data_IF_924780473955
#
_entry.id   IF_924780473955
#
_cell.length_a   1.000
_cell.length_b   1.000
_cell.length_c   1.000
_cell.angle_alpha   90.00
_cell.angle_beta   90.00
_cell.angle_gamma   90.00
#
_symmetry.space_group_name_H-M   'P 1'
#
loop_
_entity.id
_entity.type
_entity.pdbx_description
1 polymer ?
#
# COMPACT_ATOMS: atom_id res chain seq x y z
N UNK A 1 16.86 -20.18 13.00
CA UNK A 1 15.42 -19.88 11.65
C UNK A 1 14.33 -19.99 12.41
N UNK A 2 13.60 -21.30 12.33
CA UNK A 2 12.72 -21.46 12.95
C UNK A 2 11.67 -20.57 13.92
N UNK A 3 12.51 -20.16 15.08
CA UNK A 3 12.75 -19.25 16.17
C UNK A 3 11.98 -18.17 16.22
N UNK A 4 13.50 -17.51 15.16
CA UNK A 4 13.55 -16.16 14.50
C UNK A 4 12.09 -15.54 13.19
N UNK A 5 12.02 -16.53 12.99
CA UNK A 5 10.55 -16.39 12.06
C UNK A 5 9.41 -16.36 12.75
N UNK A 6 8.94 -17.28 13.57
CA UNK A 6 8.05 -17.11 15.05
C UNK A 6 8.03 -15.95 15.99
N UNK A 7 8.81 -15.30 16.44
CA UNK A 7 9.54 -14.38 17.17
C UNK A 7 8.92 -13.15 15.85
N UNK A 8 9.66 -12.88 14.52
CA UNK A 8 8.82 -11.82 13.76
C UNK A 8 7.34 -12.13 13.08
N UNK A 9 7.14 -13.22 13.77
CA UNK A 9 5.64 -13.03 13.37
C UNK A 9 4.63 -12.52 14.48
N UNK A 10 5.41 -13.08 15.41
CA UNK A 10 4.22 -12.53 16.81
C UNK A 10 4.36 -10.75 16.56
N UNK A 11 5.10 -10.06 16.15
CA UNK A 11 5.58 -9.18 16.27
C UNK A 11 4.46 -8.26 14.80
N UNK A 12 4.78 -9.19 14.25
CA UNK A 12 3.85 -8.83 12.80
C UNK A 12 2.47 -8.76 13.11
N UNK A 13 1.94 -9.71 14.08
CA UNK A 13 0.73 -9.71 14.37
C UNK A 13 0.14 -8.51 15.19
N UNK A 14 -0.76 -8.06 14.43
CA UNK A 14 -1.74 -6.87 14.97
C UNK A 14 -2.71 -7.37 16.04
N UNK A 15 -3.33 -7.03 17.35
CA UNK A 15 -4.03 -7.47 17.53
C UNK A 15 -5.62 -7.22 17.27
N UNK A 16 -6.02 -8.53 16.97
CA UNK A 16 -7.12 -8.63 15.76
C UNK A 16 -8.57 -8.00 16.89
N UNK A 17 -8.82 -7.79 17.80
CA UNK A 17 -9.42 -7.14 18.27
C UNK A 17 -9.48 -5.66 18.21
N UNK A 18 -8.62 -4.99 17.75
CA UNK A 18 -8.67 -3.77 17.59
C UNK A 18 -8.65 -3.19 16.13
N UNK A 19 -8.48 -4.52 15.10
CA UNK A 19 -8.27 -4.20 13.57
C UNK A 19 -10.05 -4.53 13.10
N UNK A 20 -11.09 -5.42 13.63
CA UNK A 20 -12.27 -5.89 13.71
C UNK A 20 -13.21 -5.24 13.09
N UNK A 21 -13.52 -3.61 13.16
CA UNK A 21 -14.26 -2.65 13.08
C UNK A 21 -13.84 -2.40 11.84
N UNK A 22 -12.58 -2.24 11.39
CA UNK A 22 -12.19 -1.87 10.39
C UNK A 22 -12.20 -2.38 9.11
N UNK A 23 -11.99 -3.95 9.20
CA UNK A 23 -12.51 -4.88 8.95
C UNK A 23 -13.74 -5.26 8.44
N UNK A 24 -14.75 -5.17 8.90
CA UNK A 24 -16.01 -4.73 8.96
C UNK A 24 -16.38 -3.95 7.63
N UNK A 25 -15.98 -2.37 8.16
CA UNK A 25 -16.24 -1.84 7.56
C UNK A 25 -15.71 -1.40 5.82
N UNK A 26 -14.51 -2.11 5.57
CA UNK A 26 -13.97 -2.35 4.62
C UNK A 26 -15.16 -2.98 4.16
N UNK A 27 -15.67 -4.27 4.80
CA UNK A 27 -16.40 -5.71 3.77
C UNK A 27 -17.32 -4.81 3.13
N UNK A 28 -18.45 -3.91 4.66
CA UNK A 28 -19.49 -2.79 3.81
C UNK A 28 -18.80 -2.32 2.46
N UNK A 29 -18.06 -1.22 2.72
CA UNK A 29 -17.69 -0.64 1.50
C UNK A 29 -17.75 -1.20 0.62
N UNK A 30 -16.78 -2.49 0.12
CA UNK A 30 -16.52 -3.26 -0.97
C UNK A 30 -18.07 -3.70 -1.42
N UNK A 31 -18.96 -4.16 -0.31
CA UNK A 31 -20.20 -4.51 -0.90
C UNK A 31 -20.87 -3.32 -1.69
N UNK A 32 -20.98 -2.76 -1.16
CA UNK A 32 -21.46 -0.84 -1.60
C UNK A 32 -20.88 -0.66 -3.34
N UNK A 33 -19.22 -1.07 -3.21
CA UNK A 33 -19.08 -0.63 -4.60
C UNK A 33 -19.33 -1.93 -5.66
N UNK A 34 -19.18 -2.65 -4.99
CA UNK A 34 -19.75 -3.80 -6.13
C UNK A 34 -21.59 -3.70 -6.56
N UNK A 35 -22.42 -3.43 -5.59
CA UNK A 35 -23.79 -3.13 -5.94
C UNK A 35 -23.77 -2.00 -6.90
N UNK A 36 -22.85 -0.88 -6.58
CA UNK A 36 -22.62 0.53 -7.56
C UNK A 36 -22.22 0.15 -9.45
N UNK A 37 -21.75 -0.53 -9.37
CA UNK A 37 -21.10 -1.47 -10.91
C UNK A 37 -22.08 -2.31 -11.16
N UNK A 38 -22.46 -2.63 -10.29
CA UNK A 38 -24.41 -3.93 -10.58
C UNK A 38 -25.05 -3.00 -11.28
N UNK A 39 -25.38 -1.60 -10.65
CA UNK A 39 -26.67 -0.92 -10.77
C UNK A 39 -26.17 0.13 -11.80
N UNK A 40 -24.83 0.48 -12.00
CA UNK A 40 -24.17 0.84 -13.52
C UNK A 40 -24.36 0.37 -14.73
N UNK A 41 -24.42 -1.29 -14.84
CA UNK A 41 -24.21 -2.17 -15.64
C UNK A 41 -25.78 -2.90 -16.27
N UNK A 42 -26.57 -2.56 -15.23
CA UNK A 42 -28.25 -2.88 -15.87
C UNK A 42 -28.54 -2.02 -15.83
N UNK A 43 -28.95 -0.56 -15.26
CA UNK A 43 -29.52 0.73 -15.52
C UNK A 43 -30.04 0.74 -17.09
N UNK A 44 -31.58 0.94 -17.14
CA UNK A 44 -32.02 1.18 -18.50
C UNK A 44 -32.19 2.76 -19.01
N UNK A 45 -31.42 2.93 -20.03
CA UNK A 45 -31.00 4.07 -20.56
C UNK A 45 -32.95 4.66 -21.18
N UNK A 46 -32.79 6.52 -20.52
CA UNK A 46 -34.16 6.45 -20.93
C UNK A 46 -34.06 7.00 -22.53
N UNK A 47 -33.13 7.32 -22.80
CA UNK A 47 -33.01 7.77 -24.39
C UNK A 47 -33.30 6.71 -25.15
N UNK A 48 -33.83 5.47 -24.92
CA UNK A 48 -33.47 4.13 -25.61
C UNK A 48 -34.64 4.52 -27.28
N UNK A 49 -34.87 5.47 -27.67
CA UNK A 49 -35.43 5.88 -28.86
C UNK A 49 -34.23 6.37 -29.87
N UNK A 50 -33.47 6.78 -29.13
CA UNK A 50 -32.33 7.72 -30.16
C UNK A 50 -30.74 7.18 -29.48
N UNK A 51 -30.58 6.56 -30.85
CA UNK A 51 -29.34 5.81 -30.68
C UNK A 51 -27.86 6.19 -30.36
N UNK A 52 -27.84 7.96 -31.09
CA UNK A 52 -26.83 8.63 -30.64
C UNK A 52 -26.64 9.06 -28.78
N UNK A 53 -27.81 9.44 -28.29
CA UNK A 53 -28.21 10.17 -26.85
C UNK A 53 -27.95 8.69 -26.03
N UNK A 54 -28.56 7.27 -26.44
CA UNK A 54 -28.39 6.67 -25.84
C UNK A 54 -27.02 5.81 -25.50
N UNK A 55 -26.03 6.26 -26.65
CA UNK A 55 -24.48 5.72 -26.29
C UNK A 55 -23.89 6.75 -25.45
N UNK A 56 -23.99 8.46 -25.89
CA UNK A 56 -23.39 9.01 -25.01
C UNK A 56 -23.50 8.89 -23.60
N UNK A 57 -24.71 8.66 -23.31
CA UNK A 57 -25.15 8.55 -21.89
C UNK A 57 -25.01 7.25 -21.20
N UNK A 58 -24.98 6.29 -22.29
CA UNK A 58 -24.34 4.87 -21.68
C UNK A 58 -22.97 5.14 -20.86
N UNK A 59 -21.87 5.92 -21.80
CA UNK A 59 -20.44 6.06 -21.89
C UNK A 59 -20.46 6.84 -20.33
N UNK A 60 -20.88 8.25 -20.45
CA UNK A 60 -20.97 9.12 -19.60
C UNK A 60 -21.42 8.46 -17.95
N UNK A 61 -22.12 8.04 -17.97
CA UNK A 61 -22.70 7.27 -16.57
C UNK A 61 -21.88 6.03 -16.15
N UNK A 62 -21.32 5.51 -16.77
CA UNK A 62 -20.31 4.47 -16.60
C UNK A 62 -19.33 4.51 -16.60
N UNK A 63 -18.55 5.47 -17.26
CA UNK A 63 -17.58 6.62 -16.51
C UNK A 63 -17.53 7.08 -15.18
N UNK A 64 -18.61 7.88 -15.21
CA UNK A 64 -18.51 8.45 -13.58
C UNK A 64 -18.75 7.52 -12.75
N UNK A 65 -19.47 6.39 -12.37
CA UNK A 65 -19.90 5.32 -11.67
C UNK A 65 -18.22 4.53 -11.64
N UNK A 66 -17.76 4.16 -12.85
CA UNK A 66 -16.20 3.93 -12.73
C UNK A 66 -15.04 4.60 -11.87
N UNK A 67 -15.52 5.99 -12.33
CA UNK A 67 -14.35 7.40 -10.93
C UNK A 67 -14.50 6.88 -9.80
N UNK A 68 -16.22 6.66 -9.61
CA UNK A 68 -16.21 6.23 -8.15
C UNK A 68 -15.90 5.48 -7.47
N UNK A 69 -16.04 3.96 -8.07
CA UNK A 69 -15.50 2.66 -7.63
C UNK A 69 -13.56 2.75 -7.63
N UNK A 70 -13.46 3.96 -8.21
CA UNK A 70 -11.86 3.77 -8.48
C UNK A 70 -11.29 4.34 -7.34
N UNK A 71 -12.09 5.82 -7.00
CA UNK A 71 -11.54 6.70 -6.13
C UNK A 71 -11.47 5.86 -4.73
N UNK A 72 -12.81 4.87 -4.41
CA UNK A 72 -13.10 4.13 -2.92
C UNK A 72 -11.95 3.07 -3.09
N UNK A 73 -11.62 2.44 -4.58
CA UNK A 73 -10.54 1.45 -4.61
C UNK A 73 -8.91 2.23 -3.82
N UNK A 74 -8.61 3.26 -3.96
CA UNK A 74 -7.55 4.36 -3.49
C UNK A 74 -7.65 4.07 -1.99
N UNK A 75 -8.58 4.21 -1.63
CA UNK A 75 -8.61 4.21 -0.48
C UNK A 75 -8.03 3.03 0.26
N UNK A 76 -8.63 1.65 -0.51
CA UNK A 76 -8.17 0.32 -0.30
C UNK A 76 -6.95 -0.02 -0.49
N UNK A 77 -6.14 0.74 -1.68
CA UNK A 77 -5.18 0.37 -1.79
C UNK A 77 -4.00 1.27 -0.93
N UNK A 78 -4.38 1.94 0.18
CA UNK A 78 -3.42 2.39 1.08
C UNK A 78 -3.41 1.62 1.42
N UNK A 79 -4.25 0.72 2.12
CA UNK A 79 -5.10 0.02 3.25
C UNK A 79 -3.81 -1.30 3.50
N UNK A 80 -4.36 -1.59 1.48
CA UNK A 80 -3.74 -3.34 1.32
C UNK A 80 -2.01 -3.06 1.93
N UNK A 81 -1.61 -1.87 0.90
CA UNK A 81 -0.27 -1.31 0.83
C UNK A 81 0.70 -1.65 2.43
N UNK A 82 -0.10 -1.15 3.56
CA UNK A 82 0.19 -1.22 4.23
C UNK A 82 0.07 -2.98 5.06
N UNK A 83 -0.71 -3.61 5.08
CA UNK A 83 -0.66 -4.63 5.42
C UNK A 83 0.45 -5.67 4.33
N UNK A 84 0.24 -5.75 3.18
CA UNK A 84 1.60 -6.23 2.43
C UNK A 84 3.22 -5.86 3.34
N UNK A 85 3.00 -4.56 2.83
CA UNK A 85 4.68 -4.32 3.58
C UNK A 85 4.76 -4.88 5.32
N UNK A 86 3.88 -4.85 6.06
CA UNK A 86 3.89 -5.37 7.34
C UNK A 86 4.25 -6.94 7.02
N UNK A 87 3.81 -7.81 6.13
CA UNK A 87 4.17 -8.76 5.93
C UNK A 87 5.27 -9.61 4.99
N UNK A 88 5.91 -8.13 4.53
CA UNK A 88 6.97 -8.10 3.64
C UNK A 88 8.20 -7.99 4.72
N UNK A 89 8.49 -7.65 6.12
CA UNK A 89 9.29 -7.45 7.06
C UNK A 89 10.10 -8.19 6.98
N UNK A 90 11.40 -8.85 6.55
CA UNK A 90 12.40 -9.84 6.54
C UNK A 90 13.03 -9.87 8.22
N UNK A 91 13.37 -8.90 8.74
CA UNK A 91 14.50 -8.94 9.87
C UNK A 91 13.98 -7.96 10.74
N UNK A 92 14.81 -7.94 12.13
CA UNK A 92 14.43 -6.95 13.26
C UNK A 92 14.72 -5.34 13.05
N UNK A 93 15.82 -4.96 11.88
CA UNK A 93 16.13 -4.07 11.77
C UNK A 93 15.07 -2.97 10.74
N UNK A 94 14.61 -4.21 9.39
CA UNK A 94 13.25 -3.83 8.62
C UNK A 94 11.90 -3.04 9.96
N UNK A 95 12.00 -4.26 10.96
CA UNK A 95 10.79 -3.68 11.75
C UNK A 95 10.85 -2.66 12.87
N UNK A 96 12.14 -2.14 13.54
CA UNK A 96 13.12 -0.93 13.64
C UNK A 96 12.44 0.23 13.05
N UNK A 97 12.86 -0.08 11.58
CA UNK A 97 13.04 0.95 10.47
C UNK A 97 11.03 1.37 10.46
N UNK A 98 10.18 0.13 10.17
CA UNK A 98 8.82 0.29 10.54
C UNK A 98 8.15 0.93 11.31
N UNK A 99 8.44 0.68 12.49
CA UNK A 99 8.06 1.15 13.75
C UNK A 99 7.92 3.02 13.85
N UNK A 100 9.73 3.18 13.72
CA UNK A 100 9.85 4.71 13.59
C UNK A 100 9.67 5.43 12.52
N UNK A 101 8.66 4.94 10.94
CA UNK A 101 8.26 5.63 9.94
C UNK A 101 6.96 5.91 10.81
N UNK A 102 6.54 4.99 11.50
CA UNK A 102 5.15 5.43 12.25
C UNK A 102 5.00 6.78 13.20
N UNK A 103 5.58 7.35 13.82
CA UNK A 103 5.61 8.01 14.44
C UNK A 103 4.95 9.73 13.97
N UNK A 104 5.02 9.84 12.41
CA UNK A 104 4.06 10.84 12.03
C UNK A 104 2.23 10.68 12.41
N UNK A 105 1.48 11.18 13.20
CA UNK A 105 0.92 11.31 13.51
C UNK A 105 -0.48 10.80 12.75
N UNK A 106 -0.13 11.52 11.64
CA UNK A 106 -0.95 11.33 9.92
C UNK A 106 -0.79 10.10 9.61
N UNK A 107 0.41 9.14 9.81
CA UNK A 107 0.59 7.94 9.09
C UNK A 107 0.19 6.86 9.87
N UNK A 108 -1.03 6.67 9.30
CA UNK A 108 -1.65 5.19 9.95
C UNK A 108 -1.85 4.82 11.47
N UNK A 109 -3.18 5.02 11.49
CA UNK A 109 -3.93 5.12 13.03
C UNK A 109 -4.25 3.73 13.03
N UNK A 110 -4.45 3.18 11.83
CA UNK A 110 -5.20 1.58 11.89
C UNK A 110 -4.18 0.82 12.15
N UNK A 111 -3.05 0.75 12.43
CA UNK A 111 -1.86 -0.10 12.95
C UNK A 111 -0.79 0.61 13.87
N UNK A 112 -1.31 1.26 14.77
CA UNK A 112 -0.34 1.47 15.86
C UNK A 112 -0.92 0.53 17.15
N UNK A 113 0.06 -0.42 17.35
CA UNK A 113 -0.30 -1.61 18.47
C UNK A 113 0.02 -1.24 19.67
N UNK A 114 -0.75 -0.78 20.75
CA UNK A 114 -0.49 -0.80 21.53
C UNK A 114 0.53 -1.43 23.05
N UNK A 115 1.38 -2.60 22.71
CA UNK A 115 2.03 -2.87 22.92
C UNK A 115 3.44 -2.38 23.00
N UNK A 116 3.58 -1.27 22.21
CA UNK A 116 4.53 -0.71 21.02
C UNK A 116 4.29 1.01 20.84
N UNK A 117 3.78 1.26 21.98
CA UNK A 117 3.10 2.64 22.60
C UNK A 117 4.81 3.48 21.77
N UNK A 118 5.39 2.89 22.82
CA UNK A 118 6.91 3.33 23.28
C UNK A 118 7.39 4.10 21.80
N UNK A 119 7.39 3.40 20.80
CA UNK A 119 7.79 3.80 19.19
C UNK A 119 7.40 4.97 18.63
N UNK A 120 6.25 5.35 18.94
CA UNK A 120 5.65 6.11 17.72
C UNK A 120 4.60 7.26 19.27
N UNK A 121 4.95 7.51 20.10
CA UNK A 121 4.48 8.33 21.28
C UNK A 121 5.55 9.56 21.10
N UNK A 122 4.90 10.92 21.16
CA UNK A 122 5.51 12.25 20.28
C UNK A 122 6.59 12.38 21.41
N UNK A 123 6.45 11.83 22.64
CA UNK A 123 7.07 12.34 23.56
C UNK A 123 8.90 12.02 23.81
N UNK A 124 9.01 10.70 22.97
CA UNK A 124 10.18 9.69 23.07
C UNK A 124 11.06 10.00 21.90
N UNK A 125 12.64 10.56 22.39
CA UNK A 125 13.29 10.49 21.14
C UNK A 125 13.73 8.77 20.38
N UNK A 126 14.08 9.28 19.67
CA UNK A 126 14.61 7.82 18.63
C UNK A 126 15.16 6.44 19.44
N UNK A 127 14.86 5.72 20.08
CA UNK A 127 15.12 4.20 20.65
C UNK A 127 16.50 3.88 20.31
N UNK A 128 16.99 3.90 21.42
CA UNK A 128 18.51 3.31 21.09
C UNK A 128 18.52 1.47 20.93
N UNK A 129 19.67 0.73 20.33
CA UNK A 129 19.68 -0.19 19.73
C UNK A 129 19.08 -1.38 21.39
N UNK A 130 19.97 -0.51 22.38
CA UNK A 130 19.59 -1.01 23.30
C UNK A 130 18.15 -1.42 23.96
N UNK A 131 17.58 -0.29 24.06
CA UNK A 131 16.22 0.14 23.91
C UNK A 131 14.97 -0.91 23.31
N UNK A 132 15.79 -1.09 22.31
CA UNK A 132 15.16 -1.65 20.94
C UNK A 132 14.74 -2.98 21.26
N UNK A 133 16.09 -3.34 21.79
CA UNK A 133 15.88 -5.01 22.25
C UNK A 133 15.40 -5.25 23.35
N UNK A 134 15.47 -4.19 24.44
CA UNK A 134 14.69 -4.63 25.83
C UNK A 134 13.30 -3.96 25.50
N UNK A 135 12.36 -3.74 24.39
CA UNK A 135 11.03 -3.96 24.10
C UNK A 135 10.76 -5.20 23.71
N UNK A 136 11.15 -5.75 23.24
CA UNK A 136 11.45 -6.75 22.39
C UNK A 136 11.31 -8.20 22.64
N UNK A 137 12.12 -7.93 24.34
CA UNK A 137 12.27 -9.01 24.84
C UNK A 137 11.16 -8.95 26.63
N UNK A 138 10.29 -7.83 26.36
CA UNK A 138 9.25 -7.66 26.74
C UNK A 138 8.11 -8.35 26.37
N UNK A 139 7.76 -8.06 24.90
CA UNK A 139 7.17 -8.75 24.32
C UNK A 139 6.78 -9.85 24.27
N UNK A 140 8.35 -10.79 23.86
CA UNK A 140 8.63 -12.12 24.04
C UNK A 140 8.46 -12.75 25.59
N UNK A 141 8.45 -11.84 26.99
CA UNK A 141 8.36 -12.14 27.78
C UNK A 141 9.94 -12.91 28.18
N UNK A 142 10.84 -12.65 27.89
CA UNK A 142 12.27 -12.85 27.55
C UNK A 142 13.23 -11.98 29.27
N UNK A 143 13.88 -13.25 29.89
CA UNK A 143 14.46 -12.96 30.97
C UNK A 143 16.00 -12.19 30.45
N UNK A 144 16.19 -10.81 30.99
CA UNK A 144 17.52 -11.01 30.91
C UNK A 144 18.58 -11.27 31.04
N UNK A 145 18.59 -12.74 32.05
CA UNK A 145 19.41 -13.83 32.24
C UNK A 145 19.68 -14.69 30.98
N UNK A 146 18.88 -14.94 30.55
CA UNK A 146 18.30 -15.97 29.57
C UNK A 146 18.58 -16.48 28.25
N UNK A 147 18.95 -17.54 27.62
CA UNK A 147 20.07 -17.72 26.50
C UNK A 147 19.09 -16.89 25.63
N UNK A 148 17.91 -16.75 25.34
CA UNK A 148 17.09 -16.56 24.41
C UNK A 148 17.21 -14.72 24.16
N UNK A 149 17.79 -14.32 25.47
CA UNK A 149 17.82 -12.81 25.74
C UNK A 149 19.16 -12.28 25.15
N UNK A 150 20.28 -13.47 25.18
CA UNK A 150 21.10 -13.53 24.55
C UNK A 150 21.65 -13.68 22.73
N UNK A 151 20.44 -14.63 22.90
CA UNK A 151 20.60 -14.94 21.00
C UNK A 151 19.65 -13.46 20.38
N UNK A 152 18.89 -13.00 21.24
CA UNK A 152 18.28 -11.56 20.64
C UNK A 152 18.78 -10.78 20.50
N UNK A 153 19.57 -10.36 21.31
CA UNK A 153 20.85 -9.29 21.44
C UNK A 153 21.52 -9.61 20.22
N UNK A 154 22.14 -11.13 19.88
CA UNK A 154 23.37 -11.24 18.52
C UNK A 154 22.48 -10.98 17.29
N UNK A 155 21.06 -11.59 17.36
CA UNK A 155 20.69 -11.49 16.18
C UNK A 155 19.82 -9.90 15.36
N UNK A 156 19.78 -9.11 16.43
CA UNK A 156 19.23 -8.09 16.51
C UNK A 156 21.02 -7.06 16.08
N UNK A 157 21.71 -7.07 17.07
CA UNK A 157 23.12 -6.49 16.26
C UNK A 157 23.71 -7.38 14.86
N UNK A 158 23.59 -8.53 14.57
CA UNK A 158 23.62 -8.62 13.31
C UNK A 158 23.00 -7.98 12.31
N UNK A 159 21.94 -8.01 12.62
CA UNK A 159 20.59 -7.56 11.23
C UNK A 159 21.05 -5.57 11.09
N UNK A 160 21.44 -5.04 12.60
CA UNK A 160 21.63 -4.03 12.70
C UNK A 160 22.92 -3.76 12.07
N UNK A 161 24.29 -4.28 12.05
CA UNK A 161 25.80 -4.26 11.35
C UNK A 161 25.31 -4.81 9.54
N UNK A 162 24.67 -5.33 9.36
CA UNK A 162 24.05 -5.38 7.53
C UNK A 162 23.51 -4.30 6.96
N UNK A 163 22.86 -3.58 7.83
CA UNK A 163 21.82 -2.36 7.21
C UNK A 163 22.35 -1.34 7.62
N UNK A 164 23.09 -1.35 8.73
CA UNK A 164 23.41 0.12 9.55
C UNK A 164 24.64 1.19 8.48
N UNK A 165 25.42 0.72 7.97
CA UNK A 165 26.23 1.59 6.67
C UNK A 165 26.32 1.61 5.68
N UNK A 166 25.28 1.74 5.05
CA UNK A 166 24.51 2.31 3.48
C UNK A 166 23.89 3.92 3.57
N UNK A 167 25.08 4.50 3.25
CA UNK A 167 24.48 6.12 2.78
C UNK A 167 23.47 6.02 1.18
N UNK A 168 22.34 6.02 1.42
CA UNK A 168 21.64 5.75 -0.11
C UNK A 168 22.13 7.32 -1.03
N UNK A 169 22.37 6.26 -2.37
CA UNK A 169 22.32 7.81 -3.27
C UNK A 169 21.03 8.01 -3.22
N UNK A 170 20.75 9.17 -3.03
CA UNK A 170 19.69 9.93 -3.00
C UNK A 170 18.65 10.09 -4.62
N UNK A 171 20.09 10.78 -5.43
CA UNK A 171 19.85 10.73 -6.81
C UNK A 171 19.43 9.65 -7.32
N UNK A 172 20.20 8.50 -7.63
CA UNK A 172 19.70 7.29 -7.93
C UNK A 172 18.68 6.54 -7.51
N UNK A 173 18.25 6.99 -6.49
CA UNK A 173 17.16 6.10 -5.65
C UNK A 173 15.70 7.29 -6.15
N UNK A 174 16.36 8.07 -6.49
CA UNK A 174 15.15 9.40 -6.93
C UNK A 174 15.04 8.53 -8.48
N UNK A 175 15.88 8.55 -9.15
CA UNK A 175 15.58 8.52 -10.46
C UNK A 175 15.16 6.91 -10.63
N UNK A 176 15.34 5.82 -10.08
CA UNK A 176 15.01 4.48 -10.04
C UNK A 176 13.56 4.49 -9.78
N UNK A 177 12.97 5.13 -8.69
CA UNK A 177 11.73 5.54 -8.11
C UNK A 177 10.74 6.12 -9.35
N UNK A 178 11.10 7.31 -9.82
CA UNK A 178 10.56 7.52 -10.70
C UNK A 178 10.43 6.62 -12.29
N UNK A 179 11.36 6.14 -12.62
CA UNK A 179 11.38 5.00 -13.37
C UNK A 179 10.30 3.77 -13.01
N UNK A 180 10.27 3.32 -12.12
CA UNK A 180 9.28 2.12 -11.43
C UNK A 180 7.65 3.12 -11.63
N UNK A 181 7.42 4.16 -10.98
CA UNK A 181 6.24 4.99 -11.13
C UNK A 181 5.65 4.95 -12.45
N UNK A 182 6.66 5.57 -13.14
CA UNK A 182 6.24 5.79 -15.02
C UNK A 182 6.24 3.77 -15.39
N UNK A 183 6.59 3.24 -15.57
CA UNK A 183 6.65 1.94 -15.85
C UNK A 183 5.24 1.43 -15.18
N UNK A 184 5.06 1.14 -14.08
CA UNK A 184 4.05 0.40 -13.00
C UNK A 184 2.72 1.40 -12.77
N UNK A 185 2.69 2.06 -12.77
CA UNK A 185 1.50 3.38 -12.75
C UNK A 185 1.04 4.14 -13.76
N UNK A 186 1.86 4.10 -14.46
CA UNK A 186 1.49 4.95 -16.09
C UNK A 186 1.36 3.82 -17.43
N UNK A 187 2.89 3.19 -17.96
CA UNK A 187 2.55 2.90 -19.10
C UNK A 187 1.98 1.30 -19.03
N UNK A 188 2.36 0.68 -18.00
CA UNK A 188 1.88 -0.29 -17.99
C UNK A 188 -0.40 -0.67 -17.75
N UNK A 189 -0.56 0.20 -17.07
CA UNK A 189 -1.99 0.66 -16.73
C UNK A 189 -2.49 1.13 -18.47
N UNK A 190 -1.83 2.21 -18.59
CA UNK A 190 -2.17 2.35 -19.80
C UNK A 190 -2.28 1.12 -21.37
N UNK A 191 -1.16 0.63 -20.94
CA UNK A 191 -1.62 -0.67 -21.88
C UNK A 191 -2.42 -1.72 -21.70
N UNK A 192 -2.66 -1.72 -20.38
CA UNK A 192 -4.23 -2.81 -20.28
C UNK A 192 -5.30 -1.80 -20.97
N UNK A 193 -5.42 -0.72 -20.64
CA UNK A 193 -6.92 -0.04 -21.10
C UNK A 193 -6.92 0.08 -22.65
N UNK A 194 -5.56 0.06 -23.13
CA UNK A 194 -6.09 0.31 -24.68
C UNK A 194 -6.41 -1.36 -24.97
N UNK A 195 -5.61 -2.36 -24.50
CA UNK A 195 -6.05 -3.79 -24.93
C UNK A 195 -7.88 -3.70 -24.72
N UNK A 196 -8.11 -3.47 -23.58
CA UNK A 196 -9.36 -3.02 -23.46
C UNK A 196 -10.45 -2.64 -24.20
N UNK A 197 -9.88 -1.54 -24.54
CA UNK A 197 -10.63 -0.88 -25.66
C UNK A 197 -10.55 -1.24 -27.18
N UNK A 198 -9.61 -1.91 -27.53
CA UNK A 198 -9.60 -2.66 -28.63
C UNK A 198 -10.49 -4.01 -28.52
N UNK A 199 -10.29 -4.44 -27.55
CA UNK A 199 -11.15 -5.57 -27.23
C UNK A 199 -13.22 -5.19 -27.25
N UNK A 200 -12.92 -4.34 -26.55
CA UNK A 200 -14.71 -3.63 -26.74
C UNK A 200 -15.21 -2.96 -28.34
N UNK A 201 -13.88 -2.32 -29.01
CA UNK A 201 -14.20 -2.70 -30.47
C UNK A 201 -14.22 -4.00 -31.10
N UNK A 202 -13.66 -4.47 -30.81
CA UNK A 202 -13.15 -5.95 -32.11
C UNK A 202 -14.65 -6.33 -31.69
N UNK A 203 -15.53 -6.66 -30.12
CA UNK A 203 -15.98 -6.86 -30.09
C UNK A 203 -17.63 -6.38 -30.70
N UNK A 204 -17.83 -5.13 -30.59
CA UNK A 204 -18.92 -4.14 -30.92
C UNK A 204 -19.02 -4.43 -32.41
N UNK A 205 -17.79 -5.01 -33.22
CA UNK A 205 -17.87 -4.93 -34.50
C UNK A 205 -18.24 -6.03 -34.95
N UNK A 206 -17.65 -7.21 -34.61
CA UNK A 206 -18.42 -8.70 -34.68
C UNK A 206 -20.12 -8.80 -34.25
N UNK A 207 -20.08 -8.80 -33.22
CA UNK A 207 -21.48 -9.09 -32.95
C UNK A 207 -22.34 -7.85 -33.53
N UNK A 208 -22.68 -7.79 -34.79
CA UNK A 208 -23.74 -6.79 -35.12
C UNK A 208 -25.17 -7.37 -34.11
N UNK A 209 -25.48 -6.24 -33.85
CA UNK A 209 -26.73 -6.32 -32.67
C UNK A 209 -26.59 -6.67 -31.37
N UNK A 210 -26.36 -5.70 -30.80
CA UNK A 210 -26.78 -5.29 -29.13
C UNK A 210 -26.77 -6.17 -28.00
N UNK A 211 -26.25 -7.55 -28.26
CA UNK A 211 -26.45 -8.65 -27.65
C UNK A 211 -26.15 -8.74 -26.32
N UNK A 212 -24.77 -7.71 -26.00
CA UNK A 212 -24.33 -7.70 -24.57
C UNK A 212 -24.47 -6.20 -24.55
N UNK A 213 -24.83 -5.38 -23.99
CA UNK A 213 -24.79 -3.57 -23.81
C UNK A 213 -23.91 -3.65 -22.18
N UNK A 214 -25.11 -4.96 -21.67
CA UNK A 214 -23.98 -5.20 -20.33
C UNK A 214 -22.66 -5.15 -19.97
N UNK A 215 -21.95 -5.83 -21.13
CA UNK A 215 -20.52 -6.18 -21.36
C UNK A 215 -20.05 -5.06 -21.67
N UNK A 216 -20.35 -4.25 -22.58
CA UNK A 216 -19.65 -2.83 -23.28
C UNK A 216 -19.56 -2.11 -21.84
N UNK A 217 -20.39 -1.98 -20.52
CA UNK A 217 -20.48 -0.99 -19.92
C UNK A 217 -19.46 -1.53 -18.95
N UNK A 218 -19.33 -2.70 -18.41
CA UNK A 218 -18.54 -3.17 -17.90
C UNK A 218 -17.82 -2.56 -17.85
N UNK A 219 -16.83 -2.76 -19.07
CA UNK A 219 -15.81 -3.06 -19.54
C UNK A 219 -15.04 -1.23 -19.83
N UNK A 220 -16.30 -0.66 -19.81
CA UNK A 220 -15.90 0.72 -19.86
C UNK A 220 -15.71 1.16 -18.00
N UNK A 221 -16.44 0.44 -17.43
CA UNK A 221 -15.96 0.59 -16.05
C UNK A 221 -14.95 0.20 -15.26
N UNK A 222 -14.74 -0.38 -16.11
CA UNK A 222 -13.38 -1.91 -15.31
C UNK A 222 -11.99 -0.50 -16.09
N UNK A 223 -11.82 0.32 -17.63
CA UNK A 223 -11.16 0.89 -18.08
C UNK A 223 -11.02 2.33 -16.88
N UNK A 224 -11.82 2.60 -16.55
CA UNK A 224 -12.02 4.22 -15.66
C UNK A 224 -11.84 3.51 -14.15
N UNK A 225 -11.73 2.59 -13.78
CA UNK A 225 -11.25 2.06 -12.60
C UNK A 225 -9.77 2.07 -12.45
N UNK A 226 -9.30 1.50 -13.67
CA UNK A 226 -8.06 0.90 -13.80
C UNK A 226 -7.02 2.57 -13.42
N UNK A 227 -7.94 3.14 -14.86
CA UNK A 227 -7.25 4.65 -15.65
C UNK A 227 -7.29 5.68 -13.85
N UNK A 228 -8.17 5.84 -13.26
CA UNK A 228 -9.00 6.28 -11.74
C UNK A 228 -7.48 5.92 -10.46
N UNK A 229 -6.93 4.99 -10.63
CA UNK A 229 -6.44 4.29 -9.70
C UNK A 229 -5.05 4.46 -10.63
N UNK A 230 -4.42 4.56 -11.85
CA UNK A 230 -2.89 4.82 -12.02
C UNK A 230 -2.43 6.22 -11.86
N UNK A 231 -3.42 6.85 -12.15
CA UNK A 231 -3.42 7.77 -11.94
C UNK A 231 -3.06 8.82 -10.68
N UNK A 232 -4.12 7.80 -9.93
CA UNK A 232 -3.76 8.98 -8.60
C UNK A 232 -2.74 8.12 -7.67
N UNK A 233 -2.00 6.86 -7.99
CA UNK A 233 -0.88 6.43 -7.62
C UNK A 233 0.09 6.82 -8.12
N UNK A 234 0.00 7.31 -9.40
CA UNK A 234 1.35 8.11 -10.09
C UNK A 234 1.74 9.45 -9.64
N UNK A 235 0.62 10.26 -9.55
CA UNK A 235 0.56 11.31 -8.55
C UNK A 235 1.11 11.73 -6.90
N UNK A 236 0.61 10.35 -6.60
CA UNK A 236 0.79 10.23 -4.95
C UNK A 236 2.43 9.53 -5.05
N UNK A 237 2.48 9.14 -5.86
CA UNK A 237 4.38 8.63 -6.34
C UNK A 237 5.12 9.70 -6.17
N UNK A 238 4.71 10.52 -7.40
CA UNK A 238 5.79 11.84 -7.88
C UNK A 238 5.62 12.86 -6.64
N UNK A 239 4.56 12.54 -6.06
CA UNK A 239 4.33 13.55 -4.40
C UNK A 239 6.13 13.32 -3.55
N UNK A 240 5.87 12.04 -3.55
CA UNK A 240 6.73 11.33 -2.54
C UNK A 240 8.34 11.70 -3.31
N UNK A 241 8.29 11.34 -4.23
CA UNK A 241 9.50 11.63 -4.85
C UNK A 241 10.18 12.85 -4.74
N UNK A 242 9.60 13.36 -5.15
CA UNK A 242 9.72 15.41 -4.70
C UNK A 242 9.98 15.95 -3.85
N UNK A 243 9.56 15.47 -2.64
CA UNK A 243 10.09 15.44 -1.02
C UNK A 243 11.17 14.32 -0.28
N UNK A 244 11.60 13.63 -1.22
CA UNK A 244 12.74 13.46 -0.75
C UNK A 244 14.63 14.30 -0.51
N UNK A 245 14.38 14.63 0.72
CA UNK A 245 15.59 15.76 0.80
C UNK A 245 16.89 15.09 1.85
N UNK A 246 16.10 13.87 2.82
CA UNK A 246 17.22 13.88 3.48
C UNK A 246 17.22 12.04 3.95
N UNK A 247 17.47 11.59 4.79
CA UNK A 247 17.42 10.07 5.10
C UNK A 247 16.01 9.98 5.69
N UNK A 248 15.44 11.16 6.24
CA UNK A 248 14.10 11.00 6.72
C UNK A 248 12.76 10.80 5.73
N UNK A 249 12.61 12.03 4.81
CA UNK A 249 12.26 11.85 3.65
C UNK A 249 12.29 10.98 2.65
N UNK A 250 13.59 9.92 2.83
CA UNK A 250 13.97 8.83 2.23
C UNK A 250 13.55 7.70 2.46
N UNK A 251 13.45 7.43 4.02
CA UNK A 251 12.87 6.20 5.12
C UNK A 251 10.82 6.41 4.46
N UNK A 252 10.87 7.35 4.65
CA UNK A 252 9.03 7.67 4.65
C UNK A 252 8.62 7.48 3.15
N UNK A 253 9.66 8.17 2.27
CA UNK A 253 9.30 6.91 0.63
C UNK A 253 9.58 5.81 0.39
N UNK A 254 10.33 5.43 0.84
CA UNK A 254 10.60 3.32 1.07
C UNK A 254 9.31 3.09 1.99
N UNK A 255 8.76 3.77 2.82
CA UNK A 255 7.78 3.07 4.28
C UNK A 255 6.52 3.10 3.14
N UNK A 256 6.54 4.40 2.17
CA UNK A 256 5.21 4.84 1.96
C UNK A 256 5.18 4.50 0.32
N UNK A 257 6.03 4.49 -0.54
CA UNK A 257 5.72 3.69 -1.98
C UNK A 257 4.97 2.70 -1.97
N UNK A 258 4.34 2.89 -3.24
CA UNK A 258 3.60 1.57 -4.24
C UNK A 258 4.91 0.68 -4.89
N UNK A 259 5.78 1.43 -4.99
CA UNK A 259 6.77 0.69 -5.97
C UNK A 259 7.76 -0.16 -5.20
N UNK A 260 8.22 0.37 -3.70
CA UNK A 260 9.41 -0.25 -2.58
C UNK A 260 8.62 -0.86 -1.63
N UNK A 261 9.26 -1.96 -1.74
CA UNK A 261 8.54 -3.27 -1.09
C UNK A 261 9.79 -3.68 -0.44
N UNK A 262 10.82 -3.70 -0.87
CA UNK A 262 12.09 -3.47 -0.31
C UNK A 262 12.63 -2.69 0.96
N UNK A 263 12.88 -2.82 2.38
CA UNK A 263 13.72 -2.41 3.11
C UNK A 263 14.86 -2.53 3.42
N UNK A 264 15.79 -3.49 2.36
CA UNK A 264 17.23 -3.22 2.16
C UNK A 264 18.11 -2.22 2.22
N UNK A 265 17.09 -0.62 2.19
CA UNK A 265 17.67 0.37 1.77
C UNK A 265 17.84 1.20 2.80
N UNK A 266 16.77 1.03 3.83
CA UNK A 266 16.74 1.60 4.90
C UNK A 266 17.98 2.22 5.70
N UNK A 267 18.17 3.45 5.84
CA UNK A 267 19.29 3.98 6.86
C UNK A 267 18.88 4.00 8.59
N UNK A 268 19.67 3.30 8.68
CA UNK A 268 20.13 3.60 10.43
C UNK A 268 20.16 4.64 11.00
N UNK A 269 20.66 5.65 10.60
CA UNK A 269 21.36 7.19 11.19
C UNK A 269 20.32 7.49 12.52
N UNK A 270 19.05 6.79 12.29
CA UNK A 270 17.97 6.85 13.05
C UNK A 270 17.74 6.34 14.79
N UNK A 271 19.71 5.22 14.46
CA UNK A 271 19.67 4.74 15.95
C UNK A 271 20.77 5.18 16.51
N UNK A 272 20.03 6.11 17.80
CA UNK A 272 20.87 6.61 18.58
C UNK A 272 21.97 5.90 19.13
N UNK A 273 23.58 6.47 18.53
CA UNK A 273 24.31 5.64 19.75
C UNK A 273 24.46 5.83 20.53
N UNK A 274 24.82 4.25 21.09
CA UNK A 274 24.28 3.93 22.68
C UNK A 274 23.72 5.13 23.24
#
# INVERSE_FOLDING_TARGET
MKKRKQELNILKKAEIKSLWFWILSMCIAAGCLLLLAYVGIILKNNYANTPSLERINDVVLTTFIGIVIGLGLVIFSFIFLNVFKKLHIKDFFEYYCYLNSLKNKSKLILIKDKRIIEFYSVKKQYLTRTQFIDVLAEIFNYSKTSLEYKNLINEVVEDFAKHMFLDPNFKMQKRSGLIKAVVFEFVIPLLVNIIIIVFLIVYNWKLQQGSLKALSRFLIICINIIFTLSISLFVYELYLIKHVKNVKSFNDYYFLSFNNYSFKYLNSSWVQSY
#
